data_IF_665445629751
#
_entry.id   IF_665445629751
#
_cell.length_a   1.000
_cell.length_b   1.000
_cell.length_c   1.000
_cell.angle_alpha   90.00
_cell.angle_beta   90.00
_cell.angle_gamma   90.00
#
_symmetry.space_group_name_H-M   'P 1'
#
loop_
_entity.id
_entity.type
_entity.pdbx_description
1 polymer ?
#
# COMPACT_ATOMS: atom_id res chain seq x y z
N UNK A 1 10.12 -4.70 7.83
CA UNK A 1 9.46 -4.27 9.08
C UNK A 1 8.20 -5.80 9.22
N UNK A 2 8.05 -6.20 10.42
CA UNK A 2 6.94 -7.32 10.72
C UNK A 2 6.54 -6.78 11.54
N UNK A 3 5.09 -7.12 11.58
CA UNK A 3 3.81 -6.66 12.57
C UNK A 3 2.68 -5.96 12.03
N UNK A 4 2.21 -4.77 13.30
CA UNK A 4 1.23 -4.00 12.73
C UNK A 4 1.55 -2.78 12.65
N UNK A 5 1.01 -1.64 11.79
CA UNK A 5 1.48 -0.38 11.40
C UNK A 5 0.47 -0.01 11.71
N UNK A 6 0.18 1.40 12.48
CA UNK A 6 -0.88 1.68 12.59
C UNK A 6 -0.67 3.54 12.98
N UNK A 7 -0.49 4.37 12.06
CA UNK A 7 -0.47 5.57 12.46
C UNK A 7 -1.65 6.42 11.43
N UNK A 8 -1.78 7.77 11.83
CA UNK A 8 -2.89 8.79 11.22
C UNK A 8 -2.15 9.72 10.44
N UNK A 9 -1.29 8.94 10.12
CA UNK A 9 0.04 10.15 8.95
C UNK A 9 0.02 9.15 7.56
N UNK A 10 0.84 9.98 7.22
CA UNK A 10 1.23 8.78 6.11
C UNK A 10 2.25 7.79 6.22
N UNK A 11 2.50 7.20 5.65
CA UNK A 11 3.57 6.26 5.35
C UNK A 11 4.03 5.90 4.11
N UNK A 12 6.02 5.72 4.36
CA UNK A 12 6.55 6.33 3.05
C UNK A 12 7.38 5.05 3.17
N UNK A 13 7.68 4.17 1.76
CA UNK A 13 7.72 2.86 1.78
C UNK A 13 9.31 2.78 1.11
N UNK A 14 10.67 2.59 0.96
CA UNK A 14 11.53 2.91 0.64
C UNK A 14 11.58 1.58 -0.55
N UNK A 15 12.33 1.32 -2.17
CA UNK A 15 12.32 0.66 -2.59
C UNK A 15 13.04 -1.02 -1.98
N UNK A 16 13.80 -0.72 -1.02
CA UNK A 16 14.39 -2.02 -0.40
C UNK A 16 13.23 -2.34 0.65
N UNK A 17 12.56 -1.36 1.09
CA UNK A 17 11.41 -2.37 2.15
C UNK A 17 10.83 -2.78 2.01
N UNK A 18 10.57 -4.01 2.90
CA UNK A 18 9.54 -4.93 3.04
C UNK A 18 8.77 -5.09 4.30
N UNK A 19 7.89 -4.99 4.13
CA UNK A 19 6.72 -4.44 5.25
C UNK A 19 5.63 -6.35 5.65
N UNK A 20 5.74 -6.97 6.29
CA UNK A 20 4.99 -7.99 6.64
C UNK A 20 3.88 -7.46 7.67
N UNK A 21 2.42 -8.15 7.82
CA UNK A 21 1.88 -8.41 8.96
C UNK A 21 0.74 -6.94 8.55
N UNK A 22 0.35 -6.35 9.13
CA UNK A 22 -1.07 -5.11 9.13
C UNK A 22 -0.70 -4.05 8.90
N UNK A 23 -1.44 -3.05 7.83
CA UNK A 23 -0.73 -1.78 8.07
C UNK A 23 -2.10 -0.53 7.97
N UNK A 24 -2.22 -0.03 8.80
CA UNK A 24 -3.25 1.07 8.73
C UNK A 24 -3.05 2.79 8.73
N UNK A 25 -3.20 3.66 7.81
CA UNK A 25 -2.88 4.80 7.83
C UNK A 25 -3.87 5.51 6.77
N UNK A 26 -3.50 6.77 7.26
CA UNK A 26 -4.43 7.45 6.41
C UNK A 26 -3.73 7.31 5.21
N UNK A 27 -2.34 7.67 4.73
CA UNK A 27 -2.13 7.96 3.35
C UNK A 27 -0.85 7.13 3.19
N UNK A 28 -0.55 6.78 2.27
CA UNK A 28 0.44 5.38 1.97
C UNK A 28 1.26 5.76 0.67
N UNK A 29 2.43 5.78 0.66
CA UNK A 29 3.17 6.03 -0.49
C UNK A 29 4.32 4.59 -0.45
N UNK A 30 3.82 3.80 -1.46
CA UNK A 30 4.66 2.23 -1.20
C UNK A 30 5.46 2.36 -2.62
N UNK A 31 6.95 2.16 -2.65
CA UNK A 31 7.98 2.19 -3.64
C UNK A 31 8.62 0.64 -3.22
N UNK A 32 8.62 0.00 -2.50
CA UNK A 32 9.17 -1.48 -2.23
C UNK A 32 7.97 -2.45 -2.06
N UNK A 33 8.27 -3.51 -1.30
CA UNK A 33 7.60 -4.90 -1.45
C UNK A 33 6.47 -4.44 0.12
N UNK A 34 4.85 -5.43 -0.32
CA UNK A 34 4.49 -5.18 1.05
C UNK A 34 3.87 -6.66 0.65
N UNK A 35 3.89 -7.33 1.86
CA UNK A 35 3.14 -8.80 1.83
C UNK A 35 2.15 -8.80 3.41
N UNK A 36 0.84 -7.90 2.99
CA UNK A 36 -0.05 -7.67 4.20
C UNK A 36 -0.93 -7.55 4.16
N UNK A 37 -1.96 -7.20 4.57
CA UNK A 37 -3.12 -6.49 4.75
C UNK A 37 -2.95 -4.84 4.88
N UNK A 38 -3.16 -4.17 4.00
CA UNK A 38 -3.16 -2.50 4.15
C UNK A 38 -4.54 -1.87 4.04
N UNK A 39 -4.58 -0.85 4.94
CA UNK A 39 -5.68 -0.22 4.97
C UNK A 39 -5.50 1.45 4.93
N UNK A 40 -5.64 1.73 4.02
CA UNK A 40 -5.70 3.11 3.81
C UNK A 40 -7.01 4.01 3.61
N UNK A 41 -7.09 5.22 4.37
CA UNK A 41 -8.01 5.87 4.48
C UNK A 41 -8.27 7.03 3.85
N UNK A 42 -7.50 7.40 2.94
CA UNK A 42 -7.30 8.18 2.22
C UNK A 42 -6.63 7.71 0.36
N UNK A 43 -5.07 8.06 0.40
CA UNK A 43 -5.04 7.48 -0.71
C UNK A 43 -3.99 6.89 -0.52
N UNK A 44 -3.92 5.55 -0.79
CA UNK A 44 -2.61 4.68 -1.72
C UNK A 44 -1.77 4.57 -2.86
N UNK A 45 -0.42 5.52 -2.99
CA UNK A 45 0.52 5.09 -3.94
C UNK A 45 0.98 4.36 -4.09
N UNK A 46 0.64 3.51 -5.06
CA UNK A 46 1.55 2.54 -5.67
C UNK A 46 2.41 3.02 -6.90
N UNK A 47 4.41 2.99 -6.60
CA UNK A 47 5.10 4.10 -7.35
C UNK A 47 5.54 2.06 -8.53
N UNK A 48 6.46 2.58 -9.43
CA UNK A 48 6.73 1.80 -10.32
C UNK A 48 7.51 0.56 -9.98
N UNK A 49 8.15 0.36 -8.82
CA UNK A 49 8.95 -0.29 -8.52
C UNK A 49 7.93 -1.14 -7.28
N UNK A 50 6.50 -0.72 -6.39
CA UNK A 50 6.30 -1.29 -5.89
C UNK A 50 5.88 -2.38 -6.00
N UNK A 51 5.49 -3.63 -5.12
CA UNK A 51 4.95 -4.92 -5.16
C UNK A 51 4.03 -5.13 -3.98
N UNK A 52 2.73 -5.38 -3.91
CA UNK A 52 1.91 -5.68 -3.27
C UNK A 52 1.66 -6.81 -3.16
N UNK A 53 0.88 -7.78 -2.11
CA UNK A 53 0.72 -9.00 -2.45
C UNK A 53 -0.31 -9.29 -0.76
N UNK A 54 -1.34 -9.64 -0.91
CA UNK A 54 -2.35 -9.65 -0.01
C UNK A 54 -3.53 -8.43 -0.54
N UNK A 55 -4.13 -8.38 0.90
CA UNK A 55 -4.90 -7.55 0.37
C UNK A 55 -5.09 -5.81 0.97
N UNK A 56 -6.13 -5.08 0.78
CA UNK A 56 -5.88 -3.56 0.03
C UNK A 56 -7.54 -3.09 0.44
N UNK A 57 -6.97 -2.13 1.04
CA UNK A 57 -8.96 -1.42 1.60
C UNK A 57 -8.16 -0.18 1.39
N UNK A 58 -9.02 0.69 0.81
CA UNK A 58 -8.36 2.22 0.68
C UNK A 58 -9.61 2.98 -0.52
N UNK A 59 -10.15 4.33 -0.26
CA UNK A 59 -10.63 5.01 -0.75
C UNK A 59 -10.22 5.24 -2.36
N UNK A 60 -9.19 5.60 -1.90
CA UNK A 60 -8.37 5.72 -3.54
C UNK A 60 -7.10 5.37 -4.19
N UNK A 61 -6.42 4.57 -4.87
CA UNK A 61 -5.23 3.64 -5.34
C UNK A 61 -4.78 4.63 -6.71
N UNK A 62 -3.93 5.01 -6.26
CA UNK A 62 -2.99 5.47 -7.49
C UNK A 62 -1.57 4.34 -8.30
N UNK A 63 -2.18 3.67 -9.39
CA UNK A 63 -1.34 2.51 -9.79
C UNK A 63 -0.35 3.55 -11.12
N UNK A 64 1.05 3.05 -10.65
CA UNK A 64 1.92 3.55 -11.29
C UNK A 64 2.58 2.89 -12.57
N UNK A 65 2.81 3.17 -13.59
CA UNK A 65 3.06 1.79 -14.65
C UNK A 65 4.57 1.23 -14.29
N UNK A 66 4.25 -0.22 -14.43
CA UNK A 66 5.43 -1.27 -14.12
C UNK A 66 4.91 -1.66 -12.24
N UNK A 67 4.34 -0.59 -11.74
CA UNK A 67 3.90 -1.85 -10.75
C UNK A 67 3.09 -2.79 -10.19
N UNK A 68 3.38 -3.95 -9.74
CA UNK A 68 2.59 -5.33 -9.46
C UNK A 68 1.41 -5.09 -8.07
N UNK A 69 0.39 -5.92 -8.53
CA UNK A 69 -0.14 -5.99 -7.63
C UNK A 69 -0.80 -7.58 -7.72
N UNK A 70 -0.79 -8.33 -6.56
CA UNK A 70 -1.36 -9.88 -6.38
C UNK A 70 -2.23 -10.23 -5.02
N UNK A 71 -3.43 -10.56 -5.09
CA UNK A 71 -4.49 -10.44 -4.27
C UNK A 71 -5.63 -9.58 -4.15
N UNK A 72 -6.18 -9.30 -3.35
CA UNK A 72 -7.94 -8.36 -3.35
C UNK A 72 -7.52 -7.04 -3.15
N UNK A 73 -8.56 -6.37 -3.64
CA UNK A 73 -8.29 -4.67 -3.64
C UNK A 73 -10.03 -4.69 -3.45
N UNK A 74 -9.79 -3.50 -2.33
CA UNK A 74 -11.78 -3.33 -2.21
C UNK A 74 -10.90 -1.48 -1.84
N UNK A 75 -11.83 -0.98 -2.95
CA UNK A 75 -11.49 0.64 -2.80
C UNK A 75 -12.82 1.20 -3.25
N UNK A 76 -12.82 2.59 -3.05
CA UNK A 76 -14.16 3.35 -3.56
C UNK A 76 -13.53 3.95 -4.68
N UNK A 77 -12.62 4.18 -5.41
CA UNK A 77 -12.32 5.03 -6.28
C UNK A 77 -10.73 4.53 -7.10
N UNK A 78 -10.69 4.25 -8.29
CA UNK A 78 -8.98 4.23 -8.87
C UNK A 78 -9.06 5.34 -9.83
N UNK A 79 -7.58 5.82 -9.26
CA UNK A 79 -6.84 6.78 -9.94
C UNK A 79 -5.68 6.28 -10.44
N UNK A 80 -5.85 6.88 -11.62
CA UNK A 80 -4.60 6.52 -12.89
C UNK A 80 -3.64 7.60 -13.09
#
# INVERSE_FOLDING_TARGET
LKGSVNTSGKVVLGKEGVIEGDVVCMDADISGTIKAKISVAQLLSLKSSAKLNGDIITNKLSIEPGASFTGSCSMGAVIK
#
